data_IF_099453730122
#
_entry.id   IF_099453730122
#
_cell.length_a   1.000
_cell.length_b   1.000
_cell.length_c   1.000
_cell.angle_alpha   90.00
_cell.angle_beta   90.00
_cell.angle_gamma   90.00
#
_symmetry.space_group_name_H-M   'P 1'
#
loop_
_entity.id
_entity.type
_entity.pdbx_description
1 polymer ?
#
# COMPACT_ATOMS: atom_id res chain seq x y z
N UNK A 1 -16.10 30.44 20.57
CA UNK A 1 -15.16 29.42 21.31
C UNK A 1 -15.09 28.97 20.00
N UNK A 2 -13.75 28.76 19.52
CA UNK A 2 -13.15 28.26 18.51
C UNK A 2 -12.50 26.77 19.21
N UNK A 3 -13.41 25.77 18.23
CA UNK A 3 -13.20 24.35 18.95
C UNK A 3 -11.10 24.21 18.29
N UNK A 4 -10.67 24.08 19.56
CA UNK A 4 -9.07 23.95 19.12
C UNK A 4 -9.18 22.39 18.16
N UNK A 5 -8.29 22.69 17.05
CA UNK A 5 -8.59 21.64 16.11
C UNK A 5 -7.26 20.97 16.67
N UNK A 6 -7.46 19.90 17.52
CA UNK A 6 -6.04 19.35 18.37
C UNK A 6 -5.97 17.99 16.86
N UNK A 7 -4.58 18.65 16.77
CA UNK A 7 -4.32 17.55 15.16
C UNK A 7 -3.60 16.34 15.78
N UNK A 8 -4.32 15.15 15.75
CA UNK A 8 -3.89 14.01 16.14
C UNK A 8 -2.49 14.01 15.05
N UNK A 9 -1.35 13.39 15.98
CA UNK A 9 -0.48 12.53 14.88
C UNK A 9 -0.12 11.25 14.90
N UNK A 10 -0.15 10.64 13.92
CA UNK A 10 -0.47 9.28 13.46
C UNK A 10 0.70 7.93 13.07
N UNK A 11 1.09 7.00 13.63
CA UNK A 11 2.16 6.62 12.77
C UNK A 11 1.85 5.53 12.07
N UNK A 12 2.15 5.25 10.51
CA UNK A 12 1.23 4.86 9.92
C UNK A 12 3.12 4.21 8.91
N UNK A 13 2.24 2.55 8.35
CA UNK A 13 3.47 1.65 7.68
C UNK A 13 2.53 2.01 6.51
N UNK A 14 3.12 2.36 5.45
CA UNK A 14 2.49 2.83 3.84
C UNK A 14 2.76 2.09 3.01
N UNK A 15 3.31 0.70 3.52
CA UNK A 15 3.92 0.29 2.26
C UNK A 15 4.34 -1.56 2.92
N UNK A 16 3.41 -2.43 2.40
CA UNK A 16 3.97 -3.66 2.85
C UNK A 16 3.03 -4.83 1.98
N UNK A 17 3.48 -6.03 2.12
CA UNK A 17 2.96 -6.98 1.14
C UNK A 17 2.38 -8.01 2.28
N UNK A 18 1.06 -8.40 1.40
CA UNK A 18 0.53 -10.24 2.21
C UNK A 18 1.22 -11.46 0.75
N UNK A 19 0.40 -12.58 1.53
CA UNK A 19 0.24 -13.75 0.65
C UNK A 19 -0.11 -13.69 -0.86
N UNK A 20 -0.45 -12.10 -1.11
CA UNK A 20 -1.61 -12.31 -1.99
C UNK A 20 -0.59 -11.76 -3.40
N UNK A 21 0.71 -11.02 -2.97
CA UNK A 21 2.28 -11.06 -4.00
C UNK A 21 3.36 -11.67 -3.21
N UNK A 22 3.96 -11.22 -2.48
CA UNK A 22 5.53 -11.63 -2.39
C UNK A 22 5.20 -12.01 -1.19
N UNK A 23 4.43 -11.03 -0.10
CA UNK A 23 4.45 -11.55 1.59
C UNK A 23 4.64 -12.55 1.95
N UNK A 24 4.70 -12.84 2.75
CA UNK A 24 4.25 -14.19 3.56
C UNK A 24 3.37 -14.24 4.71
N UNK A 25 2.33 -13.38 5.15
CA UNK A 25 1.35 -13.37 6.39
C UNK A 25 0.04 -12.91 5.36
N UNK A 26 -0.94 -13.15 6.03
CA UNK A 26 -2.09 -12.24 6.20
C UNK A 26 -2.41 -11.06 6.58
N UNK A 27 -3.50 -9.82 5.53
CA UNK A 27 -4.11 -8.81 6.17
C UNK A 27 -4.38 -9.00 7.61
N UNK A 28 -4.69 -9.97 8.37
CA UNK A 28 -5.48 -10.27 9.56
C UNK A 28 -3.63 -10.21 11.19
N UNK A 29 -2.69 -11.04 10.20
CA UNK A 29 -1.68 -11.00 11.03
C UNK A 29 -1.16 -10.13 10.72
N UNK A 30 -0.89 -9.16 9.47
CA UNK A 30 -0.10 -7.61 9.49
C UNK A 30 -1.14 -6.84 10.66
N UNK A 31 -2.06 -6.50 10.76
CA UNK A 31 -3.27 -5.68 11.52
C UNK A 31 -2.74 -6.52 13.03
N UNK A 32 -2.34 -7.54 13.68
CA UNK A 32 -1.61 -8.00 14.69
C UNK A 32 -0.33 -7.49 14.73
N UNK A 33 0.37 -7.65 13.97
CA UNK A 33 1.65 -7.08 14.16
C UNK A 33 1.52 -5.64 14.26
N UNK A 34 0.97 -4.76 13.43
CA UNK A 34 0.95 -3.48 13.47
C UNK A 34 0.22 -2.93 14.93
N UNK A 35 -0.91 -3.47 15.74
CA UNK A 35 -1.12 -3.52 17.31
C UNK A 35 -0.12 -3.59 17.98
N UNK A 36 0.41 -5.13 18.06
CA UNK A 36 2.16 -5.04 18.67
C UNK A 36 2.85 -4.08 19.28
N UNK A 37 3.21 -3.56 17.69
CA UNK A 37 3.84 -2.48 17.32
C UNK A 37 3.58 -1.38 17.65
N UNK A 38 2.27 -1.09 17.99
CA UNK A 38 1.82 0.61 18.51
C UNK A 38 1.47 1.21 17.01
N UNK A 39 0.97 0.60 15.50
CA UNK A 39 1.48 1.34 14.89
C UNK A 39 -0.22 2.14 14.96
N UNK A 40 -1.04 3.42 14.40
CA UNK A 40 -1.95 3.44 14.24
C UNK A 40 -2.54 2.93 12.51
N UNK A 41 -1.90 2.83 11.89
CA UNK A 41 -2.27 2.79 10.35
C UNK A 41 -1.49 1.88 9.81
N UNK A 42 -1.92 0.91 8.67
CA UNK A 42 -1.17 -0.03 8.09
C UNK A 42 -1.70 0.30 6.35
N UNK A 43 -1.09 0.35 5.80
CA UNK A 43 -1.57 0.30 4.37
C UNK A 43 -0.69 -1.34 3.42
N UNK A 44 -1.73 -1.93 3.16
CA UNK A 44 -0.91 -3.25 2.50
C UNK A 44 -1.13 -2.88 0.95
N UNK A 45 -0.02 -3.08 0.22
CA UNK A 45 0.48 -2.53 -1.02
C UNK A 45 0.72 -3.84 -2.07
N UNK A 46 0.35 -4.99 -2.21
CA UNK A 46 -0.10 -6.11 -2.88
C UNK A 46 1.05 -5.97 -4.55
N UNK A 47 1.68 -6.24 -4.61
CA UNK A 47 2.01 -6.09 -6.07
C UNK A 47 1.19 -6.41 -7.43
N UNK A 48 0.39 -5.50 -7.80
CA UNK A 48 0.02 -5.35 -9.47
C UNK A 48 -1.47 -5.78 -8.92
N UNK A 49 -1.95 -6.43 -7.41
CA UNK A 49 -3.43 -6.77 -7.16
C UNK A 49 -3.68 -5.83 -5.87
N UNK A 50 -4.98 -5.38 -6.19
CA UNK A 50 -6.19 -4.74 -5.34
C UNK A 50 -6.67 -5.84 -4.57
N UNK A 51 -6.91 -6.19 -3.53
CA UNK A 51 -7.31 -6.87 -2.51
C UNK A 51 -8.81 -6.44 -1.84
N UNK A 52 -10.23 -6.50 -2.24
CA UNK A 52 -11.26 -5.97 -1.50
C UNK A 52 -11.68 -6.74 -0.16
N UNK A 53 -12.07 -5.87 0.69
CA UNK A 53 -12.79 -6.20 1.97
C UNK A 53 -11.39 -6.52 3.13
N UNK A 54 -10.44 -6.43 3.24
CA UNK A 54 -9.49 -6.39 4.58
C UNK A 54 -10.28 -4.93 5.06
N UNK A 55 -10.19 -3.81 4.88
CA UNK A 55 -10.09 -2.23 5.00
C UNK A 55 -11.00 -3.08 6.17
N UNK A 56 -10.47 -2.55 7.20
CA UNK A 56 -11.49 -2.14 8.56
C UNK A 56 -10.68 -1.71 9.51
N UNK A 57 -11.00 -1.34 10.84
CA UNK A 57 -10.28 -1.54 11.99
C UNK A 57 -10.29 -2.52 12.98
N UNK A 58 -9.13 -3.23 12.90
CA UNK A 58 -8.87 -4.03 13.92
C UNK A 58 -8.84 -3.34 15.63
N UNK A 59 -8.84 -3.77 16.69
CA UNK A 59 -8.74 -4.05 18.01
C UNK A 59 -7.90 -5.35 18.86
N UNK A 60 -7.57 -4.76 19.92
CA UNK A 60 -7.46 -5.57 20.72
C UNK A 60 -7.34 -4.24 22.18
N UNK A 61 -8.12 -5.56 23.09
CA UNK A 61 -8.46 -4.30 24.15
C UNK A 61 -8.12 -2.94 23.61
N UNK A 62 -8.16 -2.18 24.40
CA UNK A 62 -8.29 0.01 23.98
C UNK A 62 -7.59 -0.34 23.14
N UNK A 63 -6.29 -0.84 22.12
CA UNK A 63 -5.48 -0.94 21.24
C UNK A 63 -6.67 -0.65 19.92
N UNK A 64 -6.10 -0.02 18.97
CA UNK A 64 -6.55 -0.25 17.19
C UNK A 64 -5.46 0.04 16.67
N UNK A 65 -5.81 -0.44 15.15
CA UNK A 65 -4.84 0.14 13.88
C UNK A 65 -6.18 -0.09 13.21
N UNK A 66 -5.69 0.76 12.07
CA UNK A 66 -6.90 0.70 10.54
C UNK A 66 -6.09 0.27 9.49
N UNK A 67 -6.36 -0.77 8.72
CA UNK A 67 -5.86 -1.72 8.13
C UNK A 67 -6.71 -0.69 6.60
N UNK A 68 -5.83 -0.59 5.52
CA UNK A 68 -6.05 -0.27 4.55
C UNK A 68 -5.60 -0.97 3.54
N UNK A 69 -6.37 -0.95 2.33
CA UNK A 69 -5.37 -1.80 0.63
C UNK A 69 -5.11 -0.78 0.03
N UNK A 70 -3.96 -0.75 -0.87
CA UNK A 70 -3.72 -0.03 -1.80
C UNK A 70 -3.01 -0.82 -3.11
N UNK A 71 -2.09 -0.43 -3.67
CA UNK A 71 -1.54 -1.48 -4.79
C UNK A 71 -0.36 -0.73 -4.71
N UNK A 72 1.31 -1.70 -5.12
CA UNK A 72 2.31 -1.40 -5.71
C UNK A 72 2.18 -1.82 -6.93
N UNK A 73 2.31 -1.14 -7.91
CA UNK A 73 2.23 -0.90 -9.02
C UNK A 73 3.28 -0.80 -10.60
N UNK A 74 3.55 -1.67 -11.01
CA UNK A 74 4.35 -2.31 -11.75
C UNK A 74 4.26 -2.58 -12.73
N UNK A 75 5.23 -2.31 -14.07
CA UNK A 75 5.11 -2.87 -15.47
C UNK A 75 5.53 -4.30 -15.43
N UNK A 76 5.41 -5.19 -15.58
CA UNK A 76 6.23 -6.84 -14.94
C UNK A 76 6.76 -7.19 -16.61
N UNK A 77 6.40 -6.66 -17.69
CA UNK A 77 7.19 -6.71 -19.04
C UNK A 77 8.37 -5.92 -19.23
N UNK A 78 8.73 -4.46 -18.56
CA UNK A 78 9.85 -3.68 -18.29
C UNK A 78 10.82 -4.39 -18.32
N UNK A 79 11.80 -3.66 -19.27
CA UNK A 79 13.45 -3.67 -19.06
C UNK A 79 14.27 -3.21 -18.95
N UNK A 80 15.20 -1.96 -18.32
CA UNK A 80 14.99 -2.97 -17.07
C UNK A 80 13.88 -2.54 -15.97
N UNK A 81 13.14 -3.48 -15.26
CA UNK A 81 12.56 -3.54 -14.25
C UNK A 81 13.09 -2.49 -13.37
N UNK A 82 12.14 -1.04 -12.89
CA UNK A 82 12.28 0.09 -12.08
C UNK A 82 11.35 0.42 -11.97
N UNK A 83 10.51 0.14 -12.12
CA UNK A 83 9.30 1.12 -11.84
C UNK A 83 8.05 0.54 -10.62
N UNK A 84 8.44 1.46 -9.55
CA UNK A 84 6.83 1.00 -8.47
C UNK A 84 6.29 2.07 -8.16
N UNK A 85 4.98 1.77 -8.15
CA UNK A 85 4.23 3.30 -8.20
C UNK A 85 2.87 2.64 -6.78
N UNK A 86 3.18 3.67 -5.85
CA UNK A 86 1.83 3.42 -4.87
C UNK A 86 1.16 3.83 -5.03
N UNK A 87 -0.14 3.06 -4.94
CA UNK A 87 -1.61 3.51 -5.52
C UNK A 87 -2.17 3.51 -4.29
N UNK A 88 -3.20 4.10 -3.64
CA UNK A 88 -3.76 4.80 -2.20
C UNK A 88 -5.04 4.99 -2.75
N UNK A 89 -6.11 4.60 -2.50
CA UNK A 89 -7.68 5.01 -2.42
C UNK A 89 -8.18 5.27 -3.65
N UNK A 90 -7.88 4.46 -4.78
CA UNK A 90 -8.23 4.19 -6.05
C UNK A 90 -9.62 3.68 -5.90
N UNK A 91 -10.34 2.49 -5.00
CA UNK A 91 -10.94 1.69 -4.69
C UNK A 91 -11.47 0.68 -6.05
N UNK A 92 -10.57 0.20 -6.96
CA UNK A 92 -10.19 -0.39 -7.88
C UNK A 92 -8.87 -0.85 -8.08
N UNK A 93 -8.92 -1.87 -8.73
CA UNK A 93 -7.68 -2.29 -9.63
C UNK A 93 -7.44 -1.43 -11.00
N UNK A 94 -5.89 -1.00 -10.55
CA UNK A 94 -5.43 -0.09 -11.78
C UNK A 94 -3.94 -0.57 -11.86
N UNK A 95 -3.86 -1.83 -11.87
CA UNK A 95 -2.39 -2.84 -12.60
C UNK A 95 -2.10 -2.63 -14.11
N UNK A 96 -3.57 -2.90 -14.37
CA UNK A 96 -3.55 -3.38 -16.32
C UNK A 96 -3.12 -1.85 -16.81
N UNK A 97 -2.80 -0.43 -16.33
CA UNK A 97 -2.01 0.32 -16.92
C UNK A 97 -0.57 0.81 -16.77
N UNK A 98 -0.29 -0.30 -15.17
CA UNK A 98 1.07 -0.34 -16.16
C UNK A 98 2.21 -0.21 -16.76
N UNK A 99 1.74 -0.35 -17.88
CA UNK A 99 2.89 -0.65 -19.52
C UNK A 99 3.04 0.95 -19.60
N UNK A 100 2.05 1.76 -18.92
CA UNK A 100 2.00 3.29 -19.68
C UNK A 100 2.12 4.28 -18.29
N UNK A 101 3.30 4.19 -17.49
CA UNK A 101 3.46 5.28 -16.14
C UNK A 101 2.63 7.03 -16.38
N UNK A 102 2.23 7.18 -17.48
CA UNK A 102 1.26 8.63 -17.45
C UNK A 102 -0.02 8.28 -17.50
N UNK A 103 -0.35 7.21 -18.09
CA UNK A 103 -1.94 6.02 -18.35
C UNK A 103 -1.81 6.05 -16.70
N UNK A 104 -1.26 5.26 -15.95
CA UNK A 104 -1.57 4.79 -14.95
C UNK A 104 -1.79 5.99 -13.70
N UNK A 105 -0.92 7.06 -14.07
CA UNK A 105 -0.75 8.23 -13.46
C UNK A 105 -2.21 9.08 -13.31
N UNK A 106 -3.05 8.89 -14.90
CA UNK A 106 -4.14 9.91 -14.82
C UNK A 106 -5.18 8.66 -14.45
N UNK A 107 -5.19 7.71 -15.00
CA UNK A 107 -5.85 6.51 -14.10
C UNK A 107 -6.30 6.65 -12.76
N UNK A 108 -5.42 6.89 -12.14
CA UNK A 108 -5.10 7.16 -10.54
C UNK A 108 -5.86 8.21 -9.74
N UNK A 109 -5.56 9.00 -10.75
CA UNK A 109 -6.64 10.71 -10.92
C UNK A 109 -7.56 10.34 -10.59
N UNK A 110 -8.12 9.86 -11.59
CA UNK A 110 -9.49 9.80 -12.35
C UNK A 110 -10.86 8.96 -11.28
N UNK A 111 -9.52 7.99 -10.80
CA UNK A 111 -10.21 6.89 -9.54
C UNK A 111 -10.30 8.19 -8.04
N UNK A 112 -9.91 8.90 -8.35
CA UNK A 112 -9.60 9.76 -7.12
C UNK A 112 -8.68 9.45 -6.10
N UNK A 113 -7.74 9.02 -6.23
CA UNK A 113 -6.47 7.96 -6.07
C UNK A 113 -5.44 8.77 -5.21
N UNK A 114 -4.27 8.56 -4.69
CA UNK A 114 -3.32 9.44 -4.70
C UNK A 114 -1.89 8.09 -5.80
N UNK A 115 -0.61 9.04 -5.85
CA UNK A 115 0.18 7.96 -6.71
C UNK A 115 1.29 8.70 -5.71
N UNK A 116 2.27 7.98 -5.59
CA UNK A 116 3.64 7.77 -5.60
C UNK A 116 5.03 6.98 -5.44
N UNK A 117 5.92 7.57 -5.98
CA UNK A 117 7.13 6.81 -6.44
C UNK A 117 7.66 6.04 -5.39
N UNK A 118 7.12 4.14 -5.44
CA UNK A 118 8.13 3.49 -4.38
C UNK A 118 9.76 3.73 -4.53
N UNK A 119 10.90 3.31 -3.83
CA UNK A 119 11.50 3.37 -3.43
C UNK A 119 12.99 3.97 -5.09
N UNK A 120 12.53 4.92 -5.21
CA UNK A 120 13.21 5.69 -6.48
C UNK A 120 14.99 5.21 -6.74
N UNK A 121 15.11 4.20 -5.61
CA UNK A 121 16.09 4.25 -5.58
C UNK A 121 16.42 2.84 -5.07
N UNK A 122 15.97 1.53 -5.87
CA UNK A 122 15.93 0.32 -5.32
C UNK A 122 17.11 -0.19 -6.08
N UNK A 123 18.19 -1.19 -5.44
CA UNK A 123 19.04 -1.63 -5.81
C UNK A 123 18.46 -3.00 -5.75
N UNK A 124 18.63 -3.96 -6.76
CA UNK A 124 18.45 -5.03 -7.20
C UNK A 124 18.44 -6.59 -6.12
N UNK A 125 17.49 -6.63 -5.31
CA UNK A 125 17.26 -7.69 -4.52
C UNK A 125 17.85 -9.23 -5.29
N UNK A 126 18.72 -9.89 -5.10
CA UNK A 126 19.26 -11.09 -5.71
C UNK A 126 18.64 -12.48 -4.78
N UNK A 127 18.32 -11.54 -3.88
CA UNK A 127 17.32 -12.85 -2.63
C UNK A 127 16.47 -13.28 -3.10
N UNK A 128 15.47 -12.18 -3.49
CA UNK A 128 14.01 -12.52 -3.54
C UNK A 128 13.68 -11.89 -4.88
N UNK A 129 14.84 -12.50 -6.21
CA UNK A 129 14.40 -11.86 -7.43
C UNK A 129 13.83 -10.80 -7.82
N UNK A 130 14.26 -10.11 -7.03
CA UNK A 130 13.46 -8.69 -7.32
C UNK A 130 14.66 -7.84 -8.41
N UNK A 131 14.37 -7.64 -9.63
CA UNK A 131 15.35 -6.67 -10.69
C UNK A 131 15.85 -5.58 -10.23
#
# INVERSE_FOLDING_TARGET
>A
MLASNSMQELTINLHMHTRFSDGHVTHDEIAQAALAAGIDVVIVTDHNVWVNGPEKHYKDGDKRVLLLVGEEIHDQTREPQKNHMLVFGAGRELSTLAYDPNRLIDGVRQAGGLAFIAHPVDPPSKTFGEP
#
